data_IF_243653558740
#
_entry.id   IF_243653558740
#
_cell.length_a   1.000
_cell.length_b   1.000
_cell.length_c   1.000
_cell.angle_alpha   90.00
_cell.angle_beta   90.00
_cell.angle_gamma   90.00
#
_symmetry.space_group_name_H-M   'P 1'
#
loop_
_entity.id
_entity.type
_entity.pdbx_description
1 polymer ?
#
# COMPACT_ATOMS: atom_id res chain seq x y z
N UNK A 1 -15.02 5.26 17.18
CA UNK A 1 -13.73 5.16 17.28
C UNK A 1 -13.01 6.05 16.63
N UNK A 2 -12.09 6.69 17.42
CA UNK A 2 -11.52 8.23 16.60
C UNK A 2 -9.94 7.89 16.50
N UNK A 3 -9.52 8.17 15.07
CA UNK A 3 -7.97 8.01 14.70
C UNK A 3 -7.14 9.21 14.63
N UNK A 4 -8.12 10.15 15.23
CA UNK A 4 -7.37 11.51 15.06
C UNK A 4 -5.71 12.00 15.67
N UNK A 5 -5.22 12.66 14.81
CA UNK A 5 -4.21 12.80 14.72
C UNK A 5 -3.25 11.07 14.85
N UNK A 6 -3.54 10.06 14.28
CA UNK A 6 -3.08 9.12 13.71
C UNK A 6 -2.80 9.16 12.40
N UNK A 7 -1.15 8.46 11.91
CA UNK A 7 -1.12 8.26 10.44
C UNK A 7 -0.99 7.15 10.06
N UNK A 8 -1.64 6.90 8.84
CA UNK A 8 -1.53 5.78 7.89
C UNK A 8 -1.10 5.89 6.50
N UNK A 9 0.06 4.48 6.39
CA UNK A 9 0.64 4.76 4.79
C UNK A 9 -0.69 3.29 4.30
N UNK A 10 -1.38 3.02 3.36
CA UNK A 10 -1.88 1.95 2.62
C UNK A 10 -1.39 1.81 1.40
N UNK A 11 -0.44 1.04 0.97
CA UNK A 11 -0.60 0.11 -0.24
C UNK A 11 -1.46 -0.22 -1.14
N UNK A 12 -1.56 0.44 -2.26
CA UNK A 12 -3.16 0.01 -3.30
C UNK A 12 -4.41 1.12 -3.28
N UNK A 13 -3.81 2.00 -2.39
CA UNK A 13 -5.31 2.63 -1.79
C UNK A 13 -5.92 3.24 -2.82
N UNK A 14 -5.62 3.72 -4.01
CA UNK A 14 -6.44 4.08 -4.91
C UNK A 14 -7.25 3.44 -5.76
N UNK A 15 -8.05 2.61 -5.59
CA UNK A 15 -8.82 1.48 -5.89
C UNK A 15 -9.54 0.27 -5.05
N UNK A 16 -10.78 -0.13 -4.76
CA UNK A 16 -10.87 -1.39 -4.62
C UNK A 16 -11.34 -1.38 -3.50
N UNK A 17 -11.14 -2.09 -2.84
CA UNK A 17 -10.87 -2.47 -1.31
C UNK A 17 -9.91 -1.53 -0.65
N UNK A 18 -8.41 -1.45 -1.11
CA UNK A 18 -8.41 -0.38 -0.51
C UNK A 18 -8.37 1.15 -0.56
N UNK A 19 -9.36 1.58 -2.06
CA UNK A 19 -10.19 2.68 -1.75
C UNK A 19 -11.03 2.96 -0.57
N UNK A 20 -11.92 2.23 -0.53
CA UNK A 20 -12.77 1.61 0.76
C UNK A 20 -11.86 1.76 2.33
N UNK A 21 -10.89 1.32 2.12
CA UNK A 21 -9.96 1.43 3.53
C UNK A 21 -9.71 2.63 3.73
N UNK A 22 -9.20 3.40 2.82
CA UNK A 22 -8.97 4.72 2.69
C UNK A 22 -9.82 5.97 3.14
N UNK A 23 -11.10 5.50 2.54
CA UNK A 23 -12.32 6.62 2.75
C UNK A 23 -13.06 6.10 4.49
N UNK A 24 -12.55 4.68 5.11
CA UNK A 24 -12.85 4.48 6.58
C UNK A 24 -11.92 5.17 7.07
N UNK A 25 -10.67 5.13 7.11
CA UNK A 25 -9.71 5.91 7.77
C UNK A 25 -9.37 7.52 7.63
N UNK A 26 -10.00 8.14 6.28
CA UNK A 26 -10.26 9.27 6.83
C UNK A 26 -11.46 10.28 7.39
N UNK A 27 -12.10 9.13 7.41
CA UNK A 27 -13.72 9.52 7.91
C UNK A 27 -13.33 9.06 9.36
N UNK A 28 -12.44 8.87 9.94
CA UNK A 28 -12.21 8.39 11.53
C UNK A 28 -11.30 9.46 11.83
N UNK A 29 -11.02 10.47 10.87
CA UNK A 29 -9.76 11.23 11.41
C UNK A 29 -8.50 11.29 11.22
N UNK A 30 -8.04 9.68 10.34
CA UNK A 30 -6.48 9.22 10.48
C UNK A 30 -6.09 10.47 9.24
N UNK A 31 -4.44 10.61 9.52
CA UNK A 31 -3.67 11.55 8.31
C UNK A 31 -3.01 10.55 6.89
N UNK A 32 -3.81 10.20 6.25
CA UNK A 32 -3.80 8.52 5.40
C UNK A 32 -2.77 9.39 4.13
N UNK A 33 -1.69 8.24 3.73
CA UNK A 33 -0.80 8.51 2.54
C UNK A 33 -1.06 7.16 1.89
N UNK A 34 -1.14 7.73 0.97
CA UNK A 34 -1.91 6.70 -0.41
C UNK A 34 -0.18 6.16 -1.18
N UNK A 35 0.14 4.93 -1.57
CA UNK A 35 1.04 4.51 -2.11
C UNK A 35 0.31 3.42 -3.20
N UNK A 36 1.20 4.02 -4.43
CA UNK A 36 0.60 2.76 -5.54
C UNK A 36 1.50 3.36 -6.69
N UNK A 37 1.04 2.54 -7.71
CA UNK A 37 1.79 2.85 -9.20
C UNK A 37 1.76 4.13 -10.08
N UNK A 38 0.22 4.23 -10.03
CA UNK A 38 -0.74 4.46 -10.78
C UNK A 38 -0.89 5.88 -10.32
N UNK A 39 -0.24 6.74 -11.32
CA UNK A 39 -0.74 8.41 -10.85
C UNK A 39 -1.73 8.64 -11.27
N UNK A 40 -2.48 8.44 -12.03
CA UNK A 40 -3.43 8.75 -12.53
C UNK A 40 -4.69 8.76 -11.31
N UNK A 41 -4.71 7.44 -10.46
CA UNK A 41 -5.16 7.10 -9.80
C UNK A 41 -5.10 7.50 -8.35
N UNK A 42 -4.08 7.81 -8.13
CA UNK A 42 -3.77 8.63 -7.13
C UNK A 42 -4.08 9.71 -7.30
N UNK A 43 -3.87 10.79 -8.49
CA UNK A 43 -4.59 12.23 -8.44
C UNK A 43 -5.91 12.20 -7.93
N UNK A 44 -6.79 11.43 -8.62
CA UNK A 44 -7.88 11.28 -8.10
C UNK A 44 -8.57 11.05 -7.06
N UNK A 45 -7.94 9.98 -6.39
CA UNK A 45 -8.10 10.06 -4.73
C UNK A 45 -7.35 10.88 -3.81
N UNK A 46 -6.32 11.67 -4.53
CA UNK A 46 -5.86 13.07 -3.85
C UNK A 46 -7.04 14.05 -3.99
N UNK A 47 -7.42 14.44 -5.13
CA UNK A 47 -8.67 15.59 -5.33
C UNK A 47 -9.95 14.98 -4.78
N UNK A 48 -10.24 13.68 -4.73
CA UNK A 48 -11.47 13.11 -3.75
C UNK A 48 -11.36 13.29 -2.28
N UNK A 49 -10.33 13.50 -1.94
CA UNK A 49 -10.59 12.78 -0.73
C UNK A 49 -9.12 13.85 0.72
N UNK A 50 -8.78 14.09 -0.29
CA UNK A 50 -7.64 14.92 0.10
C UNK A 50 -6.49 14.51 1.24
N UNK A 51 -5.99 13.44 -0.01
CA UNK A 51 -4.91 12.78 0.95
C UNK A 51 -3.28 12.91 0.69
N UNK A 52 -2.66 12.92 1.31
CA UNK A 52 -1.05 12.30 0.59
C UNK A 52 -0.81 11.28 -0.63
N UNK A 53 -0.40 11.63 -1.06
CA UNK A 53 0.10 10.41 -2.48
C UNK A 53 1.55 10.17 -2.50
N UNK A 54 1.75 9.24 -2.80
CA UNK A 54 3.39 8.86 -3.27
C UNK A 54 3.40 7.61 -4.17
N UNK A 55 4.05 8.04 -5.78
CA UNK A 55 3.98 6.88 -6.33
C UNK A 55 5.00 6.03 -6.82
N UNK A 56 4.73 4.89 -6.04
CA UNK A 56 6.15 4.64 -6.59
C UNK A 56 5.70 2.46 -6.77
N UNK A 57 6.55 1.58 -7.18
CA UNK A 57 6.63 0.74 -7.08
C UNK A 57 6.82 -0.26 -5.79
N UNK A 58 6.14 -1.01 -5.09
CA UNK A 58 5.76 -1.13 -3.89
C UNK A 58 6.82 -2.62 -3.51
N UNK A 59 7.42 -2.83 -5.05
CA UNK A 59 8.33 -3.95 -4.65
C UNK A 59 9.82 -3.17 -4.55
N UNK A 60 9.72 -2.17 -4.20
CA UNK A 60 11.34 -1.33 -4.56
C UNK A 60 11.51 -1.08 -2.70
N UNK A 61 12.38 -2.15 -2.51
CA UNK A 61 12.77 -2.59 -0.59
C UNK A 61 13.14 -0.78 -0.61
N UNK A 62 13.68 0.46 -1.09
CA UNK A 62 14.22 0.82 -1.30
C UNK A 62 13.59 2.12 -0.88
N UNK A 63 12.57 2.33 -1.43
CA UNK A 63 10.92 2.64 -1.71
C UNK A 63 10.69 2.93 0.26
N UNK A 64 10.02 1.76 -0.04
CA UNK A 64 9.89 1.26 1.62
C UNK A 64 10.64 1.93 2.61
N UNK A 65 11.73 1.60 2.84
CA UNK A 65 12.67 1.80 3.92
C UNK A 65 12.21 3.66 4.05
N UNK A 66 12.80 4.19 2.78
CA UNK A 66 12.77 5.76 2.91
C UNK A 66 10.84 6.63 3.41
N UNK A 67 9.99 6.08 2.88
CA UNK A 67 8.88 6.00 3.12
C UNK A 67 8.42 5.77 4.24
N UNK A 68 8.57 4.91 5.14
CA UNK A 68 8.18 4.68 6.32
C UNK A 68 9.03 5.24 7.43
N UNK A 69 11.02 5.41 7.04
CA UNK A 69 11.37 6.32 7.76
C UNK A 69 11.19 8.02 7.87
N UNK A 70 10.97 8.42 6.84
CA UNK A 70 9.83 9.59 6.64
C UNK A 70 8.49 10.11 7.26
N UNK A 71 7.73 9.03 7.22
CA UNK A 71 6.35 9.19 7.88
C UNK A 71 5.96 9.05 9.03
N UNK A 72 6.89 7.55 9.72
CA UNK A 72 6.66 6.61 10.65
C UNK A 72 5.52 6.63 11.06
N UNK A 73 4.52 5.86 10.20
CA UNK A 73 3.08 5.66 10.28
C UNK A 73 2.83 4.91 11.61
N UNK A 74 1.78 5.18 12.58
CA UNK A 74 0.79 4.73 13.54
C UNK A 74 -0.01 3.07 12.98
N UNK A 75 -0.19 3.45 11.52
CA UNK A 75 -0.79 2.60 11.25
C UNK A 75 -0.39 1.93 9.46
N UNK A 76 0.09 0.59 9.39
CA UNK A 76 0.36 0.19 8.08
C UNK A 76 -0.88 -0.85 7.12
N UNK A 77 -1.43 -0.52 6.09
CA UNK A 77 -2.23 -1.25 5.66
C UNK A 77 -1.72 -1.74 4.28
N UNK A 78 -1.39 -3.22 4.48
CA UNK A 78 -0.71 -3.67 2.86
C UNK A 78 -1.99 -4.26 2.05
N UNK A 79 -2.36 -3.58 1.35
CA UNK A 79 -3.39 -4.17 0.32
C UNK A 79 -2.86 -4.16 -1.36
N UNK A 80 -1.58 -3.32 -1.46
CA UNK A 80 -1.15 -3.44 -3.32
C UNK A 80 -0.94 -4.92 -3.74
N UNK A 81 -1.77 -4.82 -4.69
CA UNK A 81 -1.47 -6.12 -5.11
C UNK A 81 -1.55 -6.39 -6.74
N UNK A 82 -0.79 -7.29 -7.66
CA UNK A 82 -1.13 -7.11 -8.98
C UNK A 82 -2.44 -8.04 -9.31
N UNK A 83 -3.02 -7.49 -10.79
CA UNK A 83 -4.15 -8.27 -10.96
C UNK A 83 -3.90 -9.59 -11.66
N UNK A 84 -4.00 -10.74 -10.87
CA UNK A 84 -3.87 -12.13 -11.39
C UNK A 84 -4.34 -12.23 -12.95
N UNK A 85 -3.41 -12.87 -13.44
CA UNK A 85 -4.13 -13.61 -14.79
C UNK A 85 -5.00 -14.93 -14.35
N UNK A 86 -6.31 -14.22 -14.88
CA UNK A 86 -7.48 -15.51 -15.07
C UNK A 86 -7.40 -16.38 -15.85
N UNK A 87 -7.52 -17.70 -15.22
CA UNK A 87 -7.45 -18.77 -16.14
C UNK A 87 -7.54 -20.29 -15.60
N UNK A 88 -7.98 -21.19 -16.12
CA UNK A 88 -8.33 -22.57 -15.69
C UNK A 88 -6.46 -22.50 -15.28
N UNK A 89 -6.82 -23.31 -13.77
CA UNK A 89 -5.64 -23.79 -13.52
C UNK A 89 -4.49 -24.59 -14.58
N UNK A 90 -5.00 -25.69 -14.40
CA UNK A 90 -4.45 -26.58 -15.87
C UNK A 90 -3.90 -25.96 -16.83
N UNK A 91 -4.03 -25.06 -17.63
CA UNK A 91 -3.27 -23.87 -18.31
C UNK A 91 -2.59 -23.44 -17.84
N UNK A 92 -2.58 -22.97 -16.83
CA UNK A 92 -1.53 -21.71 -16.02
C UNK A 92 -0.06 -22.35 -16.38
N UNK A 93 0.83 -21.57 -16.77
CA UNK A 93 2.29 -21.52 -16.62
C UNK A 93 2.46 -20.96 -14.92
N UNK A 94 3.66 -21.44 -14.51
CA UNK A 94 4.23 -21.11 -13.23
C UNK A 94 4.82 -19.71 -13.49
N UNK A 95 4.92 -19.22 -14.60
CA UNK A 95 5.77 -17.76 -14.33
C UNK A 95 4.22 -16.91 -14.49
N UNK A 96 2.87 -17.10 -14.98
CA UNK A 96 1.89 -16.92 -14.85
C UNK A 96 1.23 -16.96 -13.67
N UNK A 97 1.35 -17.75 -12.40
CA UNK A 97 0.90 -18.00 -11.56
C UNK A 97 2.06 -17.21 -10.54
N UNK A 98 2.87 -17.46 -10.76
CA UNK A 98 4.07 -17.25 -9.46
C UNK A 98 3.87 -15.30 -9.49
N UNK A 99 3.55 -14.53 -10.29
CA UNK A 99 3.82 -13.46 -10.98
C UNK A 99 3.31 -13.01 -9.31
N UNK A 100 1.77 -12.74 -9.33
CA UNK A 100 1.23 -12.46 -7.60
C UNK A 100 1.94 -12.51 -6.35
N UNK A 101 2.24 -14.06 -6.53
CA UNK A 101 3.56 -14.46 -5.32
C UNK A 101 4.09 -13.47 -5.33
N UNK A 102 5.29 -13.68 -6.24
CA UNK A 102 6.28 -12.82 -6.19
C UNK A 102 6.10 -11.03 -5.80
N UNK A 103 5.16 -10.68 -6.21
CA UNK A 103 4.74 -9.36 -6.42
C UNK A 103 4.22 -8.85 -4.42
N UNK A 104 2.83 -9.43 -4.11
CA UNK A 104 2.41 -8.93 -3.51
C UNK A 104 3.36 -10.00 -1.84
N UNK A 105 3.51 -10.96 -2.23
CA UNK A 105 4.65 -11.97 -0.86
C UNK A 105 5.88 -10.88 -0.80
N UNK A 106 6.98 -10.99 -1.44
CA UNK A 106 7.79 -9.93 -1.86
C UNK A 106 7.72 -8.66 -1.51
N UNK A 107 6.85 -7.62 -1.49
CA UNK A 107 6.11 -6.28 -1.67
C UNK A 107 6.28 -6.71 0.34
N UNK A 108 5.02 -7.43 0.65
CA UNK A 108 4.23 -7.38 2.04
C UNK A 108 5.80 -7.48 3.27
N UNK A 109 6.88 -8.66 2.70
CA UNK A 109 8.04 -8.45 3.33
C UNK A 109 8.64 -7.45 3.07
N UNK A 110 8.95 -6.70 2.54
CA UNK A 110 9.79 -5.61 2.12
C UNK A 110 9.40 -4.18 3.08
N UNK A 111 7.95 -3.93 2.92
CA UNK A 111 7.37 -2.92 3.71
C UNK A 111 7.29 -3.27 5.49
N UNK A 112 7.00 -4.92 5.81
CA UNK A 112 6.71 -5.50 7.48
C UNK A 112 8.57 -5.14 7.91
N UNK A 113 9.31 -5.37 6.93
CA UNK A 113 10.75 -5.29 7.39
C UNK A 113 10.88 -3.66 7.50
N UNK A 114 10.55 -2.99 6.63
CA UNK A 114 10.69 -0.91 7.17
C UNK A 114 10.23 -0.85 8.16
N UNK A 115 8.83 -1.25 8.10
CA UNK A 115 7.79 -1.04 9.87
C UNK A 115 8.88 -1.31 11.02
N UNK A 116 9.37 -2.76 10.92
CA UNK A 116 9.94 -2.80 12.24
C UNK A 116 11.26 -2.63 12.40
N UNK A 117 12.11 -2.10 11.02
CA UNK A 117 13.19 -1.14 11.46
C UNK A 117 12.93 0.67 11.83
N UNK A 118 12.05 0.99 11.67
CA UNK A 118 11.70 2.25 11.90
C UNK A 118 11.12 2.17 13.54
N UNK A 119 10.14 1.17 13.81
CA UNK A 119 9.94 0.56 15.56
C UNK A 119 11.17 0.44 16.22
N UNK A 120 12.11 0.28 15.80
CA UNK A 120 13.07 -0.38 16.71
C UNK A 120 14.41 0.83 16.67
N UNK A 121 13.92 1.88 15.98
CA UNK A 121 14.82 2.99 15.71
C UNK A 121 14.70 4.10 16.87
N UNK A 122 12.98 4.02 17.40
CA UNK A 122 12.45 5.14 18.20
C UNK A 122 12.93 4.62 19.66
#
# INVERSE_FOLDING_TARGET
MSLKDKSAVVTGGSRGLGLGLVEALVAEGARVTVVARRTDSLEAVKARLGVATISTDVTDRDAANRILSDIQPDILALNAGVTPRMGRLDQLSWEEFSVAWETDVKAGLFWIQAALNVRSSR
#
